data_IF_628197507231
#
_entry.id   IF_628197507231
#
_cell.length_a   1.000
_cell.length_b   1.000
_cell.length_c   1.000
_cell.angle_alpha   90.00
_cell.angle_beta   90.00
_cell.angle_gamma   90.00
#
_symmetry.space_group_name_H-M   'P 1'
#
loop_
_entity.id
_entity.type
_entity.pdbx_description
1 polymer ?
#
# COMPACT_ATOMS: atom_id res chain seq x y z
N UNK A 1 -49.69 -17.41 -68.02
CA UNK A 1 -47.90 -16.86 -68.23
C UNK A 1 -47.77 -15.96 -66.80
N UNK A 2 -46.61 -16.88 -66.11
CA UNK A 2 -45.99 -16.18 -64.71
C UNK A 2 -44.86 -17.12 -64.73
N UNK A 3 -43.64 -16.25 -65.00
CA UNK A 3 -42.12 -16.77 -63.35
C UNK A 3 -42.18 -15.23 -62.96
N UNK A 4 -42.40 -14.97 -61.43
CA UNK A 4 -41.62 -15.28 -60.90
C UNK A 4 -40.02 -15.04 -60.54
N UNK A 5 -40.22 -13.86 -59.40
CA UNK A 5 -38.96 -12.98 -59.02
C UNK A 5 -37.69 -14.08 -57.75
N UNK A 6 -36.36 -14.00 -58.38
CA UNK A 6 -35.25 -14.73 -57.12
C UNK A 6 -34.92 -13.21 -56.56
N UNK A 7 -34.96 -13.39 -54.77
CA UNK A 7 -33.89 -13.01 -53.90
C UNK A 7 -33.27 -13.99 -53.82
N UNK A 8 -32.28 -12.50 -53.50
CA UNK A 8 -30.98 -12.76 -53.60
C UNK A 8 -30.40 -12.04 -51.74
N UNK A 9 -29.66 -13.95 -50.85
CA UNK A 9 -29.59 -12.97 -49.99
C UNK A 9 -28.16 -13.03 -49.78
N UNK A 10 -27.75 -11.69 -49.00
CA UNK A 10 -26.60 -11.27 -48.78
C UNK A 10 -26.10 -11.79 -46.82
N UNK A 11 -24.97 -12.95 -47.25
CA UNK A 11 -24.40 -13.18 -46.12
C UNK A 11 -23.29 -12.29 -45.52
N UNK A 12 -23.92 -11.48 -44.47
CA UNK A 12 -22.58 -10.16 -43.83
C UNK A 12 -21.40 -11.26 -42.48
N UNK A 13 -20.50 -11.40 -42.80
CA UNK A 13 -19.90 -12.00 -41.58
C UNK A 13 -19.65 -10.54 -40.97
N UNK A 14 -20.03 -10.79 -39.84
CA UNK A 14 -19.46 -10.07 -38.81
C UNK A 14 -18.42 -10.62 -38.19
N UNK A 15 -17.37 -9.48 -38.13
CA UNK A 15 -16.60 -10.29 -37.26
C UNK A 15 -16.20 -9.71 -36.06
N UNK A 16 -16.78 -10.48 -35.41
CA UNK A 16 -16.66 -9.87 -33.74
C UNK A 16 -14.93 -10.03 -32.99
N UNK A 17 -14.94 -8.68 -32.67
CA UNK A 17 -13.69 -8.39 -31.59
C UNK A 17 -13.81 -8.78 -30.99
N UNK A 18 -13.17 -10.49 -29.77
CA UNK A 18 -13.03 -10.14 -29.25
C UNK A 18 -12.05 -9.67 -28.44
N UNK A 19 -12.27 -8.73 -27.45
CA UNK A 19 -11.29 -8.25 -26.51
C UNK A 19 -10.55 -8.71 -25.26
N UNK A 20 -9.76 -9.09 -25.40
CA UNK A 20 -9.10 -10.00 -23.75
C UNK A 20 -9.55 -9.22 -23.09
N UNK A 21 -10.25 -9.62 -22.19
CA UNK A 21 -10.46 -9.02 -20.65
C UNK A 21 -9.46 -10.10 -20.27
N UNK A 22 -8.22 -8.56 -20.18
CA UNK A 22 -7.54 -9.19 -18.43
C UNK A 22 -8.11 -9.02 -17.27
N UNK A 23 -8.02 -10.73 -16.94
CA UNK A 23 -9.15 -11.01 -15.85
C UNK A 23 -7.99 -10.68 -14.69
N UNK A 24 -8.22 -9.68 -13.69
CA UNK A 24 -8.05 -9.19 -12.42
C UNK A 24 -7.95 -10.24 -11.54
N UNK A 25 -6.70 -11.03 -11.25
CA UNK A 25 -7.40 -11.92 -9.93
C UNK A 25 -7.07 -11.24 -8.92
N UNK A 26 -8.10 -11.03 -8.11
CA UNK A 26 -8.42 -10.58 -7.07
C UNK A 26 -7.44 -11.65 -6.08
N UNK A 27 -6.43 -10.56 -5.77
CA UNK A 27 -5.73 -11.33 -4.46
C UNK A 27 -6.27 -11.07 -3.12
N UNK A 28 -6.54 -12.18 -2.22
CA UNK A 28 -7.43 -11.96 -0.57
C UNK A 28 -6.43 -11.60 -0.13
N UNK A 29 -6.70 -10.51 0.45
CA UNK A 29 -5.80 -9.65 1.24
C UNK A 29 -5.90 -9.83 2.87
N UNK A 30 -5.33 -9.96 3.84
CA UNK A 30 -5.59 -10.05 5.17
C UNK A 30 -4.75 -9.15 5.91
N UNK A 31 -5.86 -8.32 7.19
CA UNK A 31 -4.68 -7.30 8.22
C UNK A 31 -4.07 -7.86 8.96
N UNK A 32 -2.82 -8.26 8.71
CA UNK A 32 -1.96 -8.82 9.83
C UNK A 32 -1.65 -7.81 11.26
N UNK A 33 -1.65 -7.05 11.33
CA UNK A 33 -1.84 -5.69 12.36
C UNK A 33 -1.98 -4.52 12.00
N UNK A 34 -1.15 -3.29 12.79
CA UNK A 34 -1.03 -2.10 13.09
C UNK A 34 0.25 -1.43 13.43
N UNK A 35 1.12 -0.70 12.15
CA UNK A 35 2.24 -0.30 12.61
C UNK A 35 1.94 1.22 13.18
N UNK A 36 2.51 1.78 13.90
CA UNK A 36 2.31 3.21 14.56
C UNK A 36 4.16 3.62 14.86
N UNK A 37 4.59 4.90 14.02
CA UNK A 37 5.50 5.70 14.24
C UNK A 37 5.34 6.99 14.76
N UNK A 38 6.32 7.25 15.30
CA UNK A 38 6.87 8.48 15.90
C UNK A 38 8.02 9.13 15.23
N UNK A 39 7.86 10.19 14.51
CA UNK A 39 9.04 11.11 14.40
C UNK A 39 9.67 12.23 15.43
N UNK A 40 10.78 11.17 15.52
CA UNK A 40 11.91 11.47 16.94
C UNK A 40 11.97 13.13 16.10
N UNK A 41 11.70 14.25 17.11
CA UNK A 41 11.22 15.63 17.37
C UNK A 41 12.45 16.44 17.15
N UNK A 42 12.73 16.86 16.21
CA UNK A 42 14.04 18.11 16.27
C UNK A 42 12.95 18.83 15.04
N UNK A 43 13.59 20.58 16.32
CA UNK A 43 12.80 21.68 15.35
C UNK A 43 13.16 21.82 14.42
N UNK A 44 12.68 22.04 13.30
CA UNK A 44 13.03 22.56 11.92
C UNK A 44 13.16 21.31 11.22
N UNK A 45 12.09 21.36 10.09
CA UNK A 45 11.19 21.31 9.05
C UNK A 45 12.05 21.46 8.04
N UNK A 46 12.91 20.99 7.78
CA UNK A 46 14.11 21.32 6.55
C UNK A 46 13.46 20.48 4.79
N UNK A 47 12.68 20.64 4.13
CA UNK A 47 12.73 19.81 2.70
C UNK A 47 13.87 19.24 2.24
N UNK A 48 13.30 17.16 2.03
CA UNK A 48 14.32 17.06 1.97
C UNK A 48 15.09 16.02 2.34
N UNK A 49 14.81 16.54 3.54
CA UNK A 49 16.19 15.99 4.58
C UNK A 49 15.27 14.44 5.40
N UNK A 50 15.95 13.41 5.31
CA UNK A 50 15.62 11.84 5.51
C UNK A 50 15.20 12.27 7.18
N UNK A 51 13.94 11.56 8.11
CA UNK A 51 14.23 11.44 9.07
C UNK A 51 14.00 10.17 9.95
N UNK A 52 14.47 9.94 11.26
CA UNK A 52 14.17 8.81 11.69
C UNK A 52 13.00 8.54 12.38
N UNK A 53 12.86 7.49 12.59
CA UNK A 53 11.53 7.61 13.64
C UNK A 53 11.64 6.11 14.68
N UNK A 54 11.46 5.84 15.61
CA UNK A 54 10.59 4.61 15.95
C UNK A 54 9.16 4.36 15.73
N UNK A 55 8.92 2.90 15.91
CA UNK A 55 8.31 2.16 15.39
C UNK A 55 7.66 1.08 16.08
N UNK A 56 6.56 1.02 16.74
CA UNK A 56 5.93 -0.44 17.35
C UNK A 56 4.54 -1.16 16.14
N UNK A 57 5.02 -2.17 16.22
CA UNK A 57 3.61 -2.74 15.33
C UNK A 57 3.30 -4.23 16.37
N UNK A 58 1.48 -3.89 16.26
CA UNK A 58 1.21 -4.33 17.40
C UNK A 58 0.56 -5.58 16.37
N UNK A 59 0.58 -7.03 16.28
CA UNK A 59 -0.18 -7.93 15.53
C UNK A 59 -1.37 -8.22 15.44
N UNK A 60 -2.65 -8.18 14.40
CA UNK A 60 -3.60 -8.77 15.05
C UNK A 60 -4.06 -9.76 15.80
N UNK A 61 -3.03 -10.78 15.32
CA UNK A 61 -3.09 -12.02 16.61
C UNK A 61 -2.25 -11.47 17.80
N UNK A 62 -3.65 -11.92 18.78
CA UNK A 62 -2.78 -11.56 20.20
C UNK A 62 -2.19 -13.05 20.90
N UNK A 63 -1.40 -13.60 19.79
CA UNK A 63 -0.58 -14.66 20.28
C UNK A 63 1.03 -14.47 19.78
N UNK A 64 1.13 -13.13 19.20
CA UNK A 64 2.08 -12.92 18.72
C UNK A 64 2.40 -11.66 19.19
N UNK A 65 3.74 -11.09 19.84
CA UNK A 65 4.54 -10.23 20.62
C UNK A 65 4.17 -9.59 19.52
N UNK A 66 4.33 -7.77 20.42
CA UNK A 66 5.25 -7.00 19.73
C UNK A 66 6.04 -6.40 19.24
N UNK A 67 6.10 -5.97 18.33
CA UNK A 67 7.73 -5.60 17.78
C UNK A 67 8.12 -3.82 17.60
N UNK A 68 9.77 -4.15 17.75
CA UNK A 68 9.48 -2.31 17.66
C UNK A 68 10.63 -2.27 16.01
N UNK A 69 10.85 -1.54 15.61
CA UNK A 69 11.17 -1.30 14.75
C UNK A 69 12.05 0.31 14.30
N UNK A 70 12.92 0.48 13.93
CA UNK A 70 13.57 1.99 13.68
C UNK A 70 13.33 2.21 12.51
N UNK A 71 12.85 2.96 11.74
CA UNK A 71 12.88 3.42 10.69
C UNK A 71 13.20 4.48 10.13
N UNK A 72 13.21 5.18 8.64
CA UNK A 72 14.08 6.26 7.94
C UNK A 72 13.04 6.70 6.98
N UNK A 73 12.23 7.90 6.62
CA UNK A 73 11.63 8.07 5.67
C UNK A 73 12.08 9.23 4.97
N UNK A 74 11.73 9.12 3.63
CA UNK A 74 12.21 10.09 2.51
C UNK A 74 11.08 10.84 1.95
N UNK A 75 11.47 12.17 1.93
CA UNK A 75 10.60 12.80 0.87
C UNK A 75 9.40 13.13 1.60
N UNK A 76 9.19 14.36 2.19
CA UNK A 76 7.93 14.64 2.15
C UNK A 76 7.14 15.76 1.03
N UNK A 77 6.15 15.49 0.75
CA UNK A 77 5.27 16.52 0.10
C UNK A 77 5.21 17.79 0.40
N UNK A 78 4.90 18.90 -0.49
CA UNK A 78 5.55 20.22 0.09
C UNK A 78 4.90 21.14 0.95
N UNK A 79 3.38 20.63 1.39
CA UNK A 79 2.32 21.06 2.06
C UNK A 79 2.28 20.65 3.41
N UNK A 80 3.04 20.00 3.69
CA UNK A 80 2.65 19.61 5.24
C UNK A 80 3.32 19.92 6.40
N UNK A 81 2.78 21.69 6.48
CA UNK A 81 3.04 22.56 7.52
C UNK A 81 2.88 21.63 9.07
N UNK A 82 2.98 21.36 9.67
CA UNK A 82 3.40 20.41 10.65
C UNK A 82 4.39 20.92 11.59
N UNK A 83 3.72 21.67 12.94
CA UNK A 83 4.52 22.48 13.89
C UNK A 83 4.30 21.47 15.30
N UNK A 84 4.78 20.05 15.22
CA UNK A 84 4.56 19.36 16.29
C UNK A 84 5.13 17.98 15.99
N UNK A 85 4.98 16.65 17.18
CA UNK A 85 5.14 15.30 16.73
C UNK A 85 4.05 15.37 15.52
N UNK A 86 4.90 14.71 14.98
CA UNK A 86 4.36 13.67 13.84
C UNK A 86 3.98 12.12 13.79
N UNK A 87 3.20 11.61 13.91
CA UNK A 87 2.61 10.66 14.32
C UNK A 87 2.22 9.58 12.99
N UNK A 88 2.60 8.67 12.74
CA UNK A 88 2.43 7.88 11.48
C UNK A 88 1.82 6.51 11.83
N UNK A 89 0.45 5.99 11.25
CA UNK A 89 -0.06 5.04 11.89
C UNK A 89 -0.65 4.17 10.38
N UNK A 90 -0.01 3.08 10.33
CA UNK A 90 -0.37 2.02 8.94
C UNK A 90 -1.05 0.98 9.34
N UNK A 91 -2.16 0.52 8.93
CA UNK A 91 -2.41 -1.16 8.73
C UNK A 91 -1.82 -1.97 7.94
N UNK A 92 -1.29 -2.54 8.39
CA UNK A 92 -0.17 -4.16 7.76
C UNK A 92 -1.08 -4.92 7.07
N UNK A 93 -1.17 -5.06 5.99
CA UNK A 93 -1.30 -5.84 4.89
C UNK A 93 -0.59 -7.01 4.13
N UNK A 94 -1.37 -8.28 4.01
CA UNK A 94 -0.69 -9.22 3.27
C UNK A 94 -1.61 -10.04 2.09
N UNK A 95 -1.39 -11.27 1.21
CA UNK A 95 -1.45 -11.62 0.95
C UNK A 95 -1.94 -12.95 1.93
N UNK A 96 -3.79 -13.55 1.79
CA UNK A 96 -4.17 -14.28 2.64
C UNK A 96 -3.14 -15.67 3.09
N UNK A 97 -2.77 -16.04 2.15
CA UNK A 97 -1.53 -16.96 2.31
C UNK A 97 -0.31 -16.92 2.82
N UNK A 98 0.24 -15.76 3.43
CA UNK A 98 1.24 -15.04 3.76
C UNK A 98 1.35 -15.58 5.39
N UNK A 99 2.31 -16.35 5.53
CA UNK A 99 2.91 -16.35 7.16
C UNK A 99 3.48 -15.64 7.49
N UNK A 100 3.20 -14.68 8.41
CA UNK A 100 4.23 -13.77 9.11
C UNK A 100 4.89 -14.52 10.38
N UNK A 101 6.18 -14.03 9.80
CA UNK A 101 7.59 -13.93 10.66
C UNK A 101 8.06 -12.72 11.79
N UNK A 102 7.87 -13.01 13.20
CA UNK A 102 8.93 -11.76 13.67
C UNK A 102 10.02 -11.25 12.68
N UNK A 103 10.13 -9.65 12.61
CA UNK A 103 11.54 -9.03 11.98
C UNK A 103 10.61 -8.93 10.51
N UNK A 104 9.34 -9.40 9.89
CA UNK A 104 9.32 -9.60 8.21
C UNK A 104 9.06 -8.22 7.93
N UNK A 105 8.54 -7.46 8.32
CA UNK A 105 8.67 -6.01 8.18
C UNK A 105 9.53 -4.93 8.20
N UNK A 106 10.48 -5.12 8.22
CA UNK A 106 11.99 -4.92 7.88
C UNK A 106 12.43 -5.17 6.55
N UNK A 107 12.69 -4.11 6.13
CA UNK A 107 12.54 -3.54 4.46
C UNK A 107 12.51 -2.36 3.78
N UNK A 108 12.40 -2.30 2.16
CA UNK A 108 11.93 -0.86 1.71
C UNK A 108 10.52 -0.73 1.53
N UNK A 109 10.10 0.15 1.77
CA UNK A 109 8.38 0.19 1.06
C UNK A 109 8.09 1.73 0.40
N UNK A 110 7.50 1.69 -0.72
CA UNK A 110 7.55 2.78 -1.90
C UNK A 110 6.08 2.87 -2.17
N UNK A 111 5.93 4.00 -2.55
CA UNK A 111 4.33 4.12 -2.63
C UNK A 111 4.05 3.63 -3.81
N UNK A 112 2.82 3.06 -4.10
CA UNK A 112 2.74 2.16 -5.14
C UNK A 112 2.12 2.82 -6.46
N UNK A 113 3.23 2.59 -7.50
CA UNK A 113 2.60 3.47 -8.53
C UNK A 113 1.87 2.35 -8.85
N UNK A 114 0.54 2.93 -9.81
CA UNK A 114 -0.68 2.07 -10.12
C UNK A 114 -0.29 0.95 -11.13
N UNK A 115 0.93 0.47 -11.48
CA UNK A 115 1.24 -0.75 -12.10
C UNK A 115 1.54 -2.05 -11.14
N UNK A 116 1.81 -1.73 -9.33
CA UNK A 116 2.23 -3.06 -8.88
C UNK A 116 0.29 -3.85 -8.52
N UNK A 117 0.35 -5.01 -8.92
CA UNK A 117 -0.63 -6.04 -9.01
C UNK A 117 -1.28 -6.19 -7.80
N UNK A 118 -0.30 -6.25 -6.73
CA UNK A 118 -0.64 -6.52 -5.23
C UNK A 118 -1.12 -5.61 -4.66
N UNK A 119 -0.84 -4.15 -5.48
CA UNK A 119 -1.73 -3.19 -4.74
C UNK A 119 -2.63 -2.70 -5.14
N UNK A 120 -3.42 -3.66 -6.79
CA UNK A 120 -4.40 -3.75 -7.46
C UNK A 120 -5.25 -3.75 -6.56
N UNK A 121 -6.52 -3.28 -5.56
CA UNK A 121 -7.39 -3.41 -4.16
C UNK A 121 -6.77 -2.51 -3.40
N UNK A 122 -5.82 -2.13 -3.02
CA UNK A 122 -5.45 -1.76 -1.99
C UNK A 122 -5.89 0.19 -1.61
N UNK A 123 -6.32 0.73 -2.63
CA UNK A 123 -6.54 2.12 -3.09
C UNK A 123 -4.75 2.89 -3.20
N UNK A 124 -5.30 4.13 -3.47
CA UNK A 124 -4.13 5.02 -4.00
C UNK A 124 -3.37 5.71 -3.24
N UNK A 125 -2.99 5.35 -1.84
CA UNK A 125 -1.80 5.67 -1.01
C UNK A 125 -0.79 5.06 -0.19
N UNK A 126 -1.25 3.88 -1.04
CA UNK A 126 0.28 3.00 0.03
C UNK A 126 1.13 2.55 -0.38
N UNK A 127 1.89 2.32 0.91
CA UNK A 127 3.55 1.83 0.57
C UNK A 127 3.16 0.28 0.47
N UNK A 128 3.76 -0.20 -0.54
CA UNK A 128 4.36 -1.78 -0.98
C UNK A 128 5.44 -1.55 -0.70
N UNK A 129 5.92 -2.76 0.78
CA UNK A 129 7.50 -3.07 -0.04
C UNK A 129 7.31 -4.62 -0.16
N UNK A 130 9.14 -4.85 0.12
CA UNK A 130 9.37 -6.73 0.92
C UNK A 130 9.23 -7.44 -0.83
N UNK A 131 9.89 -7.79 -1.06
CA UNK A 131 9.33 -8.59 -2.45
C UNK A 131 9.31 -9.95 -1.80
N UNK A 132 9.26 -10.85 -0.71
CA UNK A 132 9.22 -11.78 -0.72
C UNK A 132 8.40 -12.20 0.17
N UNK A 133 7.55 -11.29 0.66
CA UNK A 133 6.28 -11.34 1.90
C UNK A 133 5.04 -10.34 1.34
N UNK A 134 5.44 -9.28 -0.11
CA UNK A 134 4.19 -9.01 -0.59
C UNK A 134 3.85 -7.78 0.53
N UNK A 135 3.95 -7.17 1.32
CA UNK A 135 3.39 -6.13 2.18
C UNK A 135 2.85 -5.01 1.96
N UNK A 136 1.77 -4.86 2.14
CA UNK A 136 1.16 -3.28 2.00
C UNK A 136 1.04 -2.81 3.48
N UNK A 137 1.90 -1.12 3.46
CA UNK A 137 1.19 -0.21 4.36
C UNK A 137 0.10 0.77 3.93
N UNK A 138 -1.18 0.56 4.45
CA UNK A 138 -2.08 1.47 4.14
C UNK A 138 -2.35 2.74 5.51
N UNK A 139 -2.33 3.73 4.93
CA UNK A 139 -2.08 4.91 6.26
C UNK A 139 -3.48 4.67 6.59
N UNK A 140 -3.95 4.68 8.11
CA UNK A 140 -4.78 4.82 8.81
C UNK A 140 -5.14 6.17 8.94
N UNK A 141 -6.45 6.86 8.65
CA UNK A 141 -7.01 7.55 8.83
C UNK A 141 -7.60 7.86 9.99
N UNK A 142 -6.58 8.58 11.16
CA UNK A 142 -7.05 8.85 12.49
C UNK A 142 -6.19 9.80 12.87
N UNK A 143 -7.44 10.92 13.43
CA UNK A 143 -6.92 11.91 14.20
C UNK A 143 -6.49 11.92 15.48
N UNK A 144 -4.85 11.41 16.13
CA UNK A 144 -4.15 11.54 17.07
C UNK A 144 -4.99 12.59 17.43
N UNK A 145 -4.94 12.40 19.11
CA UNK A 145 -5.24 13.47 19.57
C UNK A 145 -3.96 14.19 20.00
N UNK A 146 -2.57 13.93 19.36
CA UNK A 146 -1.38 14.34 19.91
C UNK A 146 -0.74 15.13 18.67
N UNK A 147 -1.63 14.55 17.03
CA UNK A 147 -1.28 15.75 15.94
C UNK A 147 -1.98 14.59 15.00
N UNK A 148 -1.34 15.45 13.52
CA UNK A 148 -2.35 14.83 12.47
C UNK A 148 -1.18 13.63 12.19
N UNK A 149 -1.90 12.42 11.65
CA UNK A 149 -1.38 11.92 10.66
C UNK A 149 -1.43 11.44 9.46
N UNK A 150 0.26 12.02 9.08
CA UNK A 150 1.22 12.30 8.11
C UNK A 150 1.29 10.71 7.06
N UNK A 151 0.84 9.93 7.36
CA UNK A 151 1.46 8.86 6.53
C UNK A 151 0.99 8.70 5.05
N UNK A 152 -0.42 9.18 4.29
CA UNK A 152 -0.71 9.16 3.12
C UNK A 152 0.41 10.48 2.24
N UNK A 153 1.40 11.20 3.10
CA UNK A 153 2.35 12.35 2.61
C UNK A 153 3.53 11.68 2.42
N UNK A 154 3.94 10.31 2.97
CA UNK A 154 5.03 9.50 2.82
C UNK A 154 4.97 8.90 1.02
N UNK A 155 6.23 9.21 0.91
CA UNK A 155 6.82 8.27 -0.55
C UNK A 155 7.19 7.18 -0.42
N UNK A 156 8.46 6.80 0.62
CA UNK A 156 9.23 6.19 0.95
C UNK A 156 9.23 6.20 2.20
N UNK A 157 9.31 4.72 2.99
CA UNK A 157 9.73 4.48 4.17
C UNK A 157 11.03 2.90 4.20
N UNK A 158 11.80 3.19 5.04
CA UNK A 158 12.56 1.93 5.07
C UNK A 158 12.36 1.83 6.86
N UNK A 159 12.37 0.08 6.78
CA UNK A 159 12.25 -0.31 8.16
C UNK A 159 13.46 -1.28 8.77
N UNK A 160 14.04 -1.32 9.68
CA UNK A 160 14.80 -1.74 10.20
C UNK A 160 14.29 -2.69 11.63
N UNK A 161 14.23 -3.98 12.02
CA UNK A 161 14.33 -4.70 13.28
C UNK A 161 14.97 -3.80 14.35
N UNK A 162 14.57 -3.94 15.29
CA UNK A 162 15.29 -3.63 16.55
C UNK A 162 15.45 -5.24 17.22
N UNK A 163 16.78 -5.86 17.26
CA UNK A 163 16.53 -7.04 17.61
C UNK A 163 16.90 -7.06 18.74
N UNK A 164 15.83 -7.61 19.84
CA UNK A 164 15.52 -7.40 21.17
C UNK A 164 16.83 -8.48 21.93
#
# INVERSE_FOLDING_TARGET
>A
MKPILPAVIALGTALSAASPALAVQDVDTVKLGALNCVVEGGAGYIFGSSKDLACTYTPADSSQPEETYVGTINKFGVDIGVTGKALMSWAVVAPADSAYATGQLAGNYVGASAEATFAAGLGANVLVGNSDSSIALQPLSVQAQEGVNVAAGIAELKLAAVQG
#
